data_IF_086056807995
#
_entry.id   IF_086056807995
#
_cell.length_a   1.000
_cell.length_b   1.000
_cell.length_c   1.000
_cell.angle_alpha   90.00
_cell.angle_beta   90.00
_cell.angle_gamma   90.00
#
_symmetry.space_group_name_H-M   'P 1'
#
loop_
_entity.id
_entity.type
_entity.pdbx_description
1 polymer ?
#
# COMPACT_ATOMS: atom_id res chain seq x y z
N UNK A 1 -40.33 -15.01 -10.31
CA UNK A 1 -39.82 -14.08 -10.63
C UNK A 1 -38.89 -14.00 -9.22
N UNK A 2 -38.17 -13.34 -8.61
CA UNK A 2 -37.61 -12.51 -7.26
C UNK A 2 -37.86 -13.56 -5.90
N UNK A 3 -36.92 -14.41 -5.53
CA UNK A 3 -36.76 -14.66 -3.96
C UNK A 3 -35.52 -14.83 -3.37
N UNK A 4 -34.46 -14.85 -3.89
CA UNK A 4 -33.53 -14.59 -3.08
C UNK A 4 -33.38 -14.00 -1.88
N UNK A 5 -34.28 -14.38 -1.33
CA UNK A 5 -34.57 -13.84 0.26
C UNK A 5 -33.16 -13.82 1.14
N UNK A 6 -32.85 -12.40 1.15
CA UNK A 6 -31.72 -11.68 1.87
C UNK A 6 -30.91 -12.78 3.18
N UNK A 7 -30.69 -13.41 2.76
CA UNK A 7 -29.37 -14.48 3.62
C UNK A 7 -28.56 -13.64 4.03
N UNK A 8 -28.35 -13.35 5.15
CA UNK A 8 -27.58 -11.98 5.60
C UNK A 8 -26.41 -13.05 6.87
N UNK A 9 -25.93 -13.74 6.69
CA UNK A 9 -24.42 -14.98 7.12
C UNK A 9 -24.94 -13.99 8.63
N UNK A 10 -24.92 -14.39 9.60
CA UNK A 10 -24.45 -14.13 11.49
C UNK A 10 -23.49 -13.38 11.12
N UNK A 11 -22.73 -12.92 12.12
CA UNK A 11 -21.40 -12.53 12.53
C UNK A 11 -20.64 -13.63 12.77
N UNK A 12 -20.92 -14.75 13.67
CA UNK A 12 -20.61 -15.86 13.40
C UNK A 12 -19.58 -17.04 12.10
N UNK A 13 -20.69 -16.50 11.31
CA UNK A 13 -20.46 -17.41 9.90
C UNK A 13 -19.87 -16.18 9.01
N UNK A 14 -19.36 -15.21 9.23
CA UNK A 14 -18.53 -14.07 8.34
C UNK A 14 -17.38 -14.59 9.32
N UNK A 15 -17.42 -14.42 10.54
CA UNK A 15 -15.84 -14.79 11.00
C UNK A 15 -15.29 -16.22 10.71
N UNK A 16 -15.74 -16.72 11.16
CA UNK A 16 -15.64 -18.59 10.57
C UNK A 16 -14.46 -18.49 8.71
N UNK A 17 -15.90 -18.08 8.02
CA UNK A 17 -15.49 -18.16 6.59
C UNK A 17 -13.93 -16.79 6.55
N UNK A 18 -14.23 -16.06 7.47
CA UNK A 18 -12.71 -14.95 7.07
C UNK A 18 -11.71 -15.76 7.78
N UNK A 19 -11.76 -16.78 9.15
CA UNK A 19 -10.51 -17.73 9.55
C UNK A 19 -10.24 -19.07 8.56
N UNK A 20 -11.42 -19.22 7.91
CA UNK A 20 -10.63 -20.17 6.62
C UNK A 20 -10.11 -19.76 5.72
N UNK A 21 -10.81 -18.62 5.03
CA UNK A 21 -10.19 -18.11 3.94
C UNK A 21 -9.20 -17.11 4.29
N UNK A 22 -8.67 -16.93 5.09
CA UNK A 22 -7.36 -15.55 5.17
C UNK A 22 -6.62 -15.50 4.37
N UNK A 23 -5.49 -16.71 4.25
CA UNK A 23 -4.79 -16.53 2.51
C UNK A 23 -5.48 -16.04 1.45
N UNK A 24 -6.57 -16.55 0.88
CA UNK A 24 -6.66 -16.12 -0.19
C UNK A 24 -7.40 -14.83 -0.07
N UNK A 25 -7.94 -14.05 0.65
CA UNK A 25 -8.78 -12.83 0.76
C UNK A 25 -7.41 -11.99 1.42
N UNK A 26 -6.23 -12.05 2.17
CA UNK A 26 -5.39 -11.64 1.72
C UNK A 26 -4.08 -11.42 0.66
N UNK A 27 -4.16 -12.61 -0.45
CA UNK A 27 -4.15 -12.17 -1.65
C UNK A 27 -4.85 -11.05 -2.43
N UNK A 28 -6.21 -10.94 -2.33
CA UNK A 28 -6.98 -10.00 -2.84
C UNK A 28 -6.96 -8.54 -2.78
N UNK A 29 -6.60 -8.35 -1.39
CA UNK A 29 -6.46 -6.78 -0.82
C UNK A 29 -4.49 -6.74 -1.45
N UNK A 30 -3.84 -7.14 -1.57
CA UNK A 30 -2.42 -7.43 -1.77
C UNK A 30 -2.20 -6.29 -3.21
N UNK A 31 -3.25 -5.73 -4.06
CA UNK A 31 -2.62 -4.90 -4.64
C UNK A 31 -2.28 -3.30 -4.79
N UNK A 32 -2.55 -2.76 -3.62
CA UNK A 32 -2.33 -1.30 -2.88
C UNK A 32 -1.18 -1.72 -1.57
N UNK A 33 -0.51 -2.84 -1.62
CA UNK A 33 0.23 -2.60 -0.39
C UNK A 33 1.54 -1.66 -0.52
N UNK A 34 2.25 -1.44 0.32
CA UNK A 34 3.42 -0.43 0.24
C UNK A 34 4.86 -0.77 -0.45
N UNK A 35 4.85 -2.28 -0.67
CA UNK A 35 5.72 -2.89 -1.53
C UNK A 35 5.09 -2.72 -2.98
N UNK A 36 4.29 -3.05 -3.62
CA UNK A 36 3.94 -2.26 -4.74
C UNK A 36 3.92 -0.53 -5.06
N UNK A 37 4.21 0.01 -4.61
CA UNK A 37 5.18 1.53 -4.58
C UNK A 37 6.23 1.36 -4.87
N UNK A 38 6.69 1.89 -6.24
CA UNK A 38 7.96 1.78 -6.96
C UNK A 38 8.65 2.75 -6.76
N UNK A 39 9.95 3.29 -6.19
CA UNK A 39 10.54 4.37 -5.76
C UNK A 39 11.33 4.85 -7.63
N UNK A 40 10.90 5.72 -7.71
CA UNK A 40 12.35 6.24 -8.78
C UNK A 40 12.84 7.30 -8.11
N UNK A 41 13.98 6.95 -7.90
CA UNK A 41 15.67 7.80 -7.44
C UNK A 41 15.92 8.76 -8.50
N UNK A 42 15.75 8.89 -9.65
CA UNK A 42 15.93 10.02 -10.12
C UNK A 42 15.01 11.23 -10.55
N UNK A 43 13.35 10.91 -10.51
CA UNK A 43 12.89 11.91 -10.19
C UNK A 43 12.37 12.12 -8.50
N UNK A 44 12.88 11.31 -7.91
CA UNK A 44 12.67 11.46 -6.50
C UNK A 44 10.78 11.28 -5.92
N UNK A 45 10.18 10.43 -6.68
CA UNK A 45 8.84 10.55 -7.00
C UNK A 45 8.54 9.10 -6.46
N UNK A 46 7.49 8.54 -5.84
CA UNK A 46 6.51 7.09 -5.60
C UNK A 46 5.67 6.86 -6.65
N UNK A 47 5.76 5.87 -7.89
CA UNK A 47 4.65 5.59 -8.93
C UNK A 47 3.88 3.97 -7.81
N UNK A 48 2.37 4.67 -7.69
CA UNK A 48 1.25 3.61 -7.47
C UNK A 48 1.13 2.58 -8.46
N UNK A 49 0.14 1.70 -7.35
CA UNK A 49 -0.17 0.14 -8.64
C UNK A 49 -0.74 0.75 -9.76
N UNK A 50 -1.46 1.83 -9.75
CA UNK A 50 -2.46 2.72 -10.66
C UNK A 50 -1.84 3.00 -11.36
N UNK A 51 -0.21 3.51 -11.54
CA UNK A 51 0.85 4.21 -12.28
C UNK A 51 0.33 5.81 -11.94
N UNK A 52 0.18 6.17 -11.18
CA UNK A 52 -0.01 7.85 -10.90
C UNK A 52 1.19 7.81 -10.13
N UNK A 53 1.43 9.35 -9.94
CA UNK A 53 2.84 9.38 -9.17
C UNK A 53 2.29 10.15 -8.09
N UNK A 54 3.41 10.12 -6.92
CA UNK A 54 2.88 10.67 -5.58
C UNK A 54 4.73 11.47 -5.45
N UNK A 55 4.53 12.84 -5.59
CA UNK A 55 5.27 13.58 -4.94
C UNK A 55 6.06 14.08 -3.94
N UNK A 56 7.51 14.11 -3.75
CA UNK A 56 7.72 14.59 -2.54
C UNK A 56 7.21 15.81 -1.94
N UNK A 57 7.06 15.86 -0.71
CA UNK A 57 6.40 17.07 0.33
C UNK A 57 7.65 17.67 0.43
N UNK A 58 7.76 18.69 0.61
CA UNK A 58 8.44 20.14 0.99
C UNK A 58 8.66 19.93 2.58
N UNK A 59 9.72 19.61 3.27
CA UNK A 59 10.23 19.60 4.68
C UNK A 59 10.78 21.15 5.21
N UNK A 60 10.10 21.59 6.48
CA UNK A 60 10.92 22.77 6.84
C UNK A 60 12.55 22.15 6.92
N UNK A 61 13.04 21.17 7.23
CA UNK A 61 14.36 20.75 8.21
C UNK A 61 14.90 20.23 6.09
N UNK A 62 15.84 20.66 6.42
CA UNK A 62 17.14 20.07 5.13
C UNK A 62 17.46 18.81 4.82
N UNK A 63 17.67 18.04 5.94
CA UNK A 63 17.54 16.86 6.03
C UNK A 63 16.98 16.15 7.27
N UNK A 64 15.34 15.46 6.64
CA UNK A 64 14.45 14.92 7.67
C UNK A 64 14.73 13.92 7.32
N UNK A 65 14.26 12.93 8.83
CA UNK A 65 14.73 10.97 8.98
C UNK A 65 13.74 10.36 8.07
N UNK A 66 12.44 11.19 7.79
CA UNK A 66 11.18 10.70 7.07
C UNK A 66 10.97 11.66 6.39
N UNK A 67 10.98 11.34 4.48
CA UNK A 67 10.22 12.23 3.59
C UNK A 67 9.13 11.27 3.31
N UNK A 68 7.98 12.26 3.53
CA UNK A 68 6.61 12.09 3.02
C UNK A 68 6.30 12.44 1.42
N UNK A 69 5.44 11.42 0.70
CA UNK A 69 5.27 11.34 -0.29
C UNK A 69 3.98 11.39 -0.66
N UNK A 70 2.99 12.42 -1.62
CA UNK A 70 1.87 11.79 -1.83
C UNK A 70 1.74 13.12 -3.06
N UNK A 71 -0.10 12.93 -3.24
CA UNK A 71 -0.40 13.69 -4.40
C UNK A 71 -2.56 13.05 -4.27
N UNK A 72 -2.88 14.48 -3.47
CA UNK A 72 -3.77 13.89 -3.24
C UNK A 72 -5.24 14.37 -4.17
N UNK A 73 -4.69 15.61 -5.00
CA UNK A 73 -5.80 15.76 -6.48
C UNK A 73 -5.70 14.79 -7.18
N UNK A 74 -4.77 13.58 -7.46
CA UNK A 74 -4.64 12.03 -8.48
C UNK A 74 -4.82 10.99 -7.68
N UNK A 75 -5.19 11.29 -6.33
CA UNK A 75 -5.86 10.02 -5.09
C UNK A 75 -6.96 10.61 -5.17
N UNK A 76 -7.97 11.60 -5.27
CA UNK A 76 -9.18 11.96 -5.25
C UNK A 76 -10.55 11.92 -6.48
N UNK A 77 -9.27 11.97 -7.73
CA UNK A 77 -10.02 11.01 -9.30
C UNK A 77 -9.55 9.63 -8.96
N UNK A 78 -9.16 9.08 -8.54
CA UNK A 78 -8.74 7.75 -8.65
C UNK A 78 -10.01 6.62 -8.44
N UNK A 79 -10.05 5.84 -9.06
CA UNK A 79 -10.90 4.74 -9.09
C UNK A 79 -10.70 3.81 -8.32
N UNK A 80 -9.61 3.54 -8.02
CA UNK A 80 -9.09 2.27 -6.81
C UNK A 80 -8.70 3.40 -5.22
N UNK A 81 -9.48 4.36 -5.26
CA UNK A 81 -8.95 4.95 -3.99
C UNK A 81 -9.69 4.05 -2.71
N UNK A 82 -10.91 3.69 -2.44
CA UNK A 82 -11.33 2.84 -1.76
C UNK A 82 -10.44 1.70 -1.39
N UNK A 83 -10.23 0.98 -2.44
CA UNK A 83 -9.22 -0.32 -2.19
C UNK A 83 -7.88 0.00 -1.78
N UNK A 84 -7.43 0.82 -2.22
CA UNK A 84 -5.74 1.59 -1.84
C UNK A 84 -5.52 2.19 -0.57
N UNK A 85 -7.12 3.26 0.06
CA UNK A 85 -6.25 3.79 1.07
C UNK A 85 -7.50 3.92 2.16
N UNK A 86 -7.57 3.67 3.41
CA UNK A 86 -9.11 4.55 3.85
C UNK A 86 -9.04 6.03 4.28
N UNK A 87 -7.68 6.51 4.35
CA UNK A 87 -7.75 8.10 3.99
C UNK A 87 -8.57 8.83 3.47
N UNK A 88 -9.29 9.70 3.50
CA UNK A 88 -10.55 10.51 2.71
C UNK A 88 -9.67 11.50 2.27
N UNK A 89 -8.23 11.72 2.00
CA UNK A 89 -7.04 12.59 1.05
C UNK A 89 -6.49 11.84 -0.11
N UNK A 90 -6.38 10.48 1.06
CA UNK A 90 -5.34 9.76 -0.23
C UNK A 90 -4.23 8.70 0.50
N UNK A 91 -3.91 8.36 -0.46
CA UNK A 91 -2.51 7.32 -0.09
C UNK A 91 -1.23 8.07 0.48
N UNK A 92 -0.63 8.17 1.80
CA UNK A 92 0.71 9.19 1.93
C UNK A 92 1.74 7.84 2.32
N UNK A 93 3.06 7.85 1.49
CA UNK A 93 4.02 6.94 1.63
C UNK A 93 5.36 7.50 2.22
N UNK A 94 5.35 6.88 3.54
CA UNK A 94 6.86 7.47 4.30
C UNK A 94 8.34 6.56 3.61
N UNK A 95 8.98 7.56 3.46
CA UNK A 95 10.46 6.74 3.04
C UNK A 95 11.81 6.84 4.37
N UNK A 96 12.32 6.09 4.94
CA UNK A 96 13.28 6.51 5.63
C UNK A 96 15.00 7.11 4.65
N UNK A 97 15.18 8.28 5.48
CA UNK A 97 16.92 8.69 4.68
C UNK A 97 17.36 7.72 4.46
N UNK A 98 17.44 6.53 5.58
CA UNK A 98 17.96 5.50 5.43
C UNK A 98 17.60 4.07 4.90
N UNK A 99 16.70 3.90 3.86
CA UNK A 99 16.00 3.31 3.60
C UNK A 99 16.84 2.66 2.06
N UNK A 100 17.95 3.49 1.69
CA UNK A 100 19.04 2.69 0.88
C UNK A 100 19.54 1.96 1.25
N UNK A 101 19.93 1.90 2.75
CA UNK A 101 20.95 1.21 3.19
C UNK A 101 20.49 -0.09 3.33
N UNK A 102 19.01 0.15 4.15
CA UNK A 102 18.01 -0.82 4.76
C UNK A 102 17.68 -1.98 3.22
N UNK A 103 17.64 -1.30 2.36
CA UNK A 103 17.22 -2.61 1.08
C UNK A 103 18.35 -2.91 0.75
N UNK A 104 19.90 -2.32 0.57
CA UNK A 104 21.45 -3.22 0.44
C UNK A 104 21.24 -4.28 1.29
N UNK A 105 21.18 -3.97 3.24
CA UNK A 105 21.50 -4.88 3.88
C UNK A 105 20.48 -6.14 3.79
N UNK A 106 19.41 -5.81 3.45
CA UNK A 106 18.17 -7.23 3.18
C UNK A 106 18.57 -8.15 1.99
N UNK A 107 19.19 -7.21 0.69
CA UNK A 107 19.64 -7.88 -0.28
C UNK A 107 20.11 -9.30 0.18
N UNK A 108 21.69 -8.56 0.77
CA UNK A 108 22.61 -9.82 1.43
C UNK A 108 21.86 -10.73 2.18
N UNK A 109 21.08 -10.68 2.97
CA UNK A 109 20.02 -11.54 3.99
C UNK A 109 19.78 -12.27 3.28
N UNK A 110 18.70 -12.34 1.71
CA UNK A 110 18.14 -12.88 1.39
C UNK A 110 19.23 -13.89 0.35
N UNK A 111 20.39 -13.90 0.16
CA UNK A 111 21.48 -14.70 -0.41
C UNK A 111 22.09 -15.39 0.08
N UNK A 112 22.30 -15.21 2.04
CA UNK A 112 23.05 -15.76 2.79
C UNK A 112 21.79 -16.81 3.38
N UNK A 113 20.70 -16.76 3.21
CA UNK A 113 19.82 -17.79 3.92
C UNK A 113 19.47 -18.29 3.00
N UNK A 114 20.35 -19.02 1.47
CA UNK A 114 20.00 -19.68 0.75
C UNK A 114 20.82 -20.74 -0.01
N UNK A 115 22.21 -20.93 1.00
CA UNK A 115 23.40 -21.11 1.11
C UNK A 115 23.48 -22.36 2.66
#
# INVERSE_FOLDING_TARGET
>A
MWLLGKLQPDFKTIADFRKENKKPLKKVFRDFYGDKFKYDKQRDLYICPAGKELCRMNHRKENPVKVRYRNYDVCKECEYKERCTKSKKGREINRSKHQDFLDIFDARTKENQVS
#
